data_IF_360193767920
#
_entry.id   IF_360193767920
#
_cell.length_a   1.000
_cell.length_b   1.000
_cell.length_c   1.000
_cell.angle_alpha   90.00
_cell.angle_beta   90.00
_cell.angle_gamma   90.00
#
_symmetry.space_group_name_H-M   'P 1'
#
loop_
_entity.id
_entity.type
_entity.pdbx_description
1 polymer ?
#
# COMPACT_ATOMS: atom_id res chain seq x y z
N UNK A 1 -15.52 6.22 8.35
CA UNK A 1 -14.54 4.76 7.81
C UNK A 1 -13.53 4.35 9.18
N UNK A 2 -13.80 3.43 9.53
CA UNK A 2 -12.72 2.89 10.09
C UNK A 2 -11.99 1.69 10.08
N UNK A 3 -10.28 2.53 9.62
CA UNK A 3 -9.77 1.94 8.60
C UNK A 3 -8.18 1.37 9.76
N UNK A 4 -7.78 0.14 9.55
CA UNK A 4 -6.58 -0.60 9.64
C UNK A 4 -5.14 -0.02 8.65
N UNK A 5 -3.99 0.55 9.24
CA UNK A 5 -3.35 1.04 8.14
C UNK A 5 -1.77 0.23 8.70
N UNK A 6 -1.74 -0.91 8.04
CA UNK A 6 -0.69 -2.33 7.82
C UNK A 6 0.98 -0.52 7.67
N UNK A 7 1.83 -0.86 7.81
CA UNK A 7 2.97 -0.05 7.40
C UNK A 7 3.06 1.86 7.95
N UNK A 8 2.01 1.50 8.94
CA UNK A 8 1.90 2.90 9.41
C UNK A 8 2.93 4.05 9.86
N UNK A 9 3.96 3.16 10.42
CA UNK A 9 5.75 3.67 10.69
C UNK A 9 6.18 4.61 9.04
N UNK A 10 6.04 3.86 8.12
CA UNK A 10 6.53 3.76 6.85
C UNK A 10 6.02 5.36 6.30
N UNK A 11 7.18 6.18 5.41
CA UNK A 11 7.28 7.11 4.48
C UNK A 11 5.62 7.40 4.19
N UNK A 12 4.71 6.38 3.26
CA UNK A 12 3.76 6.12 3.20
C UNK A 12 2.62 6.06 4.13
N UNK A 13 3.03 5.19 5.07
CA UNK A 13 2.27 5.17 6.13
C UNK A 13 1.68 6.08 7.16
N UNK A 14 2.47 7.23 7.09
CA UNK A 14 2.75 8.14 7.49
C UNK A 14 1.40 9.22 7.28
N UNK A 15 1.45 9.28 5.65
CA UNK A 15 0.69 10.11 4.80
C UNK A 15 -0.42 9.54 4.93
N UNK A 16 -0.39 8.47 4.56
CA UNK A 16 -2.03 7.61 4.99
C UNK A 16 -2.39 7.97 6.26
N UNK A 17 -2.11 7.92 7.24
CA UNK A 17 -2.60 8.12 8.73
C UNK A 17 -2.89 9.43 9.15
N UNK A 18 -2.35 10.70 8.45
CA UNK A 18 -2.16 11.57 8.70
C UNK A 18 -3.39 12.01 7.72
N UNK A 19 -4.07 12.14 6.32
CA UNK A 19 -4.53 12.28 5.73
C UNK A 19 -6.18 11.39 6.19
N UNK A 20 -5.70 10.24 6.28
CA UNK A 20 -6.84 9.30 6.62
C UNK A 20 -7.80 10.25 7.80
N UNK A 21 -7.20 10.92 8.85
CA UNK A 21 -7.76 11.48 9.87
C UNK A 21 -7.99 12.58 9.78
N UNK A 22 -7.23 13.39 8.29
CA UNK A 22 -7.92 14.68 8.03
C UNK A 22 -9.11 14.64 7.20
N UNK A 23 -9.20 13.59 7.00
CA UNK A 23 -11.06 13.28 5.93
C UNK A 23 -11.74 12.68 6.75
N UNK A 24 -11.82 12.63 8.44
CA UNK A 24 -12.58 12.77 9.20
C UNK A 24 -12.41 11.04 9.38
N UNK A 25 -11.63 10.42 9.02
CA UNK A 25 -11.35 8.85 9.44
C UNK A 25 -11.23 8.27 10.86
N UNK A 26 -11.82 7.30 11.36
CA UNK A 26 -11.40 6.55 12.39
C UNK A 26 -10.03 5.66 12.26
N UNK A 27 -8.79 5.80 12.77
CA UNK A 27 -7.97 4.93 12.33
C UNK A 27 -6.92 4.30 13.33
N UNK A 28 -6.70 2.71 13.10
CA UNK A 28 -5.82 2.10 13.82
C UNK A 28 -4.72 1.73 12.91
N UNK A 29 -3.85 2.98 13.72
CA UNK A 29 -2.59 2.64 13.03
C UNK A 29 -1.60 1.01 13.79
N UNK A 30 -1.40 0.24 12.71
CA UNK A 30 -0.75 -1.28 13.08
C UNK A 30 0.77 -0.84 12.96
N UNK A 31 1.39 -1.20 13.87
CA UNK A 31 2.57 -0.95 14.35
C UNK A 31 3.81 -1.64 15.14
N UNK A 32 4.68 -2.17 14.65
CA UNK A 32 6.06 -2.88 15.83
C UNK A 32 6.32 -2.47 16.67
N UNK A 33 6.58 -1.09 16.49
CA UNK A 33 7.09 0.13 17.19
C UNK A 33 6.28 1.37 17.58
N UNK A 34 5.37 1.34 18.25
CA UNK A 34 4.29 2.24 18.17
C UNK A 34 4.89 3.54 18.66
N UNK A 35 5.96 3.49 19.35
CA UNK A 35 6.14 4.65 20.31
C UNK A 35 6.63 5.85 18.72
N UNK A 36 7.21 5.40 18.01
CA UNK A 36 7.64 5.96 16.91
C UNK A 36 6.58 7.49 16.32
N UNK A 37 5.01 6.86 17.20
CA UNK A 37 3.88 7.31 16.00
C UNK A 37 3.37 8.41 17.21
N UNK A 38 3.42 9.94 17.30
CA UNK A 38 3.68 10.65 17.98
C UNK A 38 2.04 11.58 17.52
N UNK A 39 0.70 11.04 17.67
CA UNK A 39 -0.33 11.58 17.16
C UNK A 39 -1.40 11.56 18.45
N UNK A 40 -1.91 12.70 19.03
CA UNK A 40 -2.91 12.84 19.53
C UNK A 40 -4.38 13.41 18.90
N UNK A 41 -5.09 12.76 18.43
CA UNK A 41 -6.27 13.13 18.22
C UNK A 41 -7.12 11.87 18.54
N UNK A 42 -8.70 12.34 18.38
CA UNK A 42 -9.66 11.20 19.39
C UNK A 42 -10.14 10.02 18.63
N UNK A 43 -9.77 10.47 17.27
CA UNK A 43 -10.01 9.51 16.19
C UNK A 43 -9.03 8.62 15.72
N UNK A 44 -7.81 8.33 16.48
CA UNK A 44 -6.51 7.94 16.33
C UNK A 44 -6.49 6.64 17.24
N UNK A 45 -6.21 5.48 17.27
CA UNK A 45 -5.33 4.80 18.16
C UNK A 45 -4.07 3.90 17.28
N UNK A 46 -2.93 3.52 17.87
CA UNK A 46 -2.14 2.38 17.88
C UNK A 46 -2.00 1.46 18.26
N UNK A 47 -2.16 -0.02 17.90
CA UNK A 47 -2.25 -1.34 18.04
C UNK A 47 -0.86 -1.85 17.98
N UNK A 48 0.06 -2.44 18.85
CA UNK A 48 1.77 -2.74 19.10
C UNK A 48 1.22 -4.31 18.40
N UNK A 49 2.00 -4.41 16.76
CA UNK A 49 2.22 -5.70 16.71
C UNK A 49 2.98 -5.97 15.49
N UNK A 50 3.23 -7.03 14.79
CA UNK A 50 4.00 -7.97 14.37
C UNK A 50 3.04 -8.35 13.15
N UNK A 51 3.56 -7.84 11.44
CA UNK A 51 2.65 -8.78 10.73
C UNK A 51 2.71 -10.08 10.67
N UNK A 52 3.98 -10.75 11.06
CA UNK A 52 3.48 -12.20 10.74
C UNK A 52 2.89 -13.28 12.09
N UNK A 53 2.62 -12.29 12.85
CA UNK A 53 1.81 -13.05 13.99
C UNK A 53 0.48 -12.77 13.53
N UNK A 54 -0.39 -13.83 13.52
CA UNK A 54 -1.56 -13.63 13.11
C UNK A 54 -3.04 -13.35 13.80
N UNK A 55 -2.94 -13.58 15.20
CA UNK A 55 -3.43 -12.91 16.14
C UNK A 55 -3.48 -11.76 16.52
N UNK A 56 -2.55 -10.97 16.32
CA UNK A 56 -2.23 -9.57 16.43
C UNK A 56 -2.46 -8.87 15.30
N UNK A 57 -2.38 -9.24 14.09
CA UNK A 57 -3.28 -8.61 12.87
C UNK A 57 -4.60 -8.89 12.73
N UNK A 58 -5.57 -9.98 13.57
CA UNK A 58 -6.63 -9.90 13.26
C UNK A 58 -7.20 -9.30 14.58
N UNK A 59 -6.64 -9.28 15.72
CA UNK A 59 -7.30 -8.01 16.68
C UNK A 59 -7.23 -6.57 15.80
N UNK A 60 -6.18 -6.27 15.08
CA UNK A 60 -6.11 -5.08 14.80
C UNK A 60 -7.50 -4.98 13.19
N UNK A 61 -7.73 -5.73 13.11
CA UNK A 61 -8.51 -5.75 12.00
C UNK A 61 -10.06 -5.90 12.26
N UNK A 62 -10.50 -6.53 13.52
CA UNK A 62 -11.47 -6.68 14.16
C UNK A 62 -12.61 -5.30 14.04
N UNK A 63 -13.50 -5.61 13.43
CA UNK A 63 -14.41 -4.60 13.72
C UNK A 63 -14.33 -3.23 13.03
N UNK A 64 -13.16 -3.21 11.41
CA UNK A 64 -12.77 -1.84 10.58
C UNK A 64 -13.68 -2.10 9.47
N UNK A 65 -13.85 -0.88 8.74
CA UNK A 65 -14.44 -1.18 7.56
C UNK A 65 -13.64 -1.51 6.21
N UNK A 66 -12.29 -1.17 6.15
CA UNK A 66 -10.76 -1.42 5.21
C UNK A 66 -9.85 -0.99 5.46
N UNK A 67 -9.28 -2.07 4.83
CA UNK A 67 -7.50 -2.13 5.50
C UNK A 67 -6.94 -1.26 4.30
N UNK A 68 -5.69 -0.54 4.50
CA UNK A 68 -4.86 0.07 3.95
C UNK A 68 -3.23 -0.65 4.10
N UNK A 69 -2.73 -1.12 3.47
CA UNK A 69 -1.33 -1.89 3.33
C UNK A 69 -0.29 -1.17 2.43
N UNK A 70 0.63 -0.81 2.81
CA UNK A 70 2.22 0.44 2.84
C UNK A 70 2.78 -0.31 3.57
N UNK A 71 3.27 -1.55 3.54
CA UNK A 71 4.33 -2.07 3.94
C UNK A 71 5.84 -2.18 3.15
N UNK A 72 6.80 -1.61 3.91
CA UNK A 72 8.11 -1.50 3.18
C UNK A 72 9.03 -2.47 3.64
N UNK A 73 9.59 -3.31 3.10
CA UNK A 73 10.90 -3.97 3.07
C UNK A 73 12.57 -3.41 3.09
N UNK A 74 13.38 -3.50 3.84
CA UNK A 74 14.64 -3.55 3.51
C UNK A 74 14.93 -3.62 1.89
N UNK A 75 15.39 -2.90 1.39
CA UNK A 75 15.95 -3.42 -0.08
C UNK A 75 16.30 -4.79 -0.84
N UNK A 76 17.20 -5.17 0.53
CA UNK A 76 18.27 -6.09 0.61
C UNK A 76 17.34 -7.53 1.28
N UNK A 77 16.52 -7.31 1.88
CA UNK A 77 15.24 -7.92 2.80
C UNK A 77 15.25 -9.35 1.78
N UNK A 78 15.61 -10.70 2.11
CA UNK A 78 14.72 -11.91 1.31
C UNK A 78 14.01 -12.93 2.11
N UNK A 79 13.25 -12.11 2.86
CA UNK A 79 12.35 -12.83 4.27
C UNK A 79 11.06 -12.43 3.70
N UNK A 80 11.04 -11.67 1.97
CA UNK A 80 9.79 -11.36 1.70
C UNK A 80 8.47 -11.04 2.04
N UNK A 81 9.15 -10.18 3.71
CA UNK A 81 8.07 -9.65 4.61
C UNK A 81 6.29 -8.90 3.93
N UNK A 82 6.73 -8.64 3.06
CA UNK A 82 5.57 -7.95 2.19
C UNK A 82 4.20 -9.03 1.59
N UNK A 83 5.04 -9.93 0.98
CA UNK A 83 4.04 -11.00 0.61
C UNK A 83 3.36 -12.00 1.44
N UNK A 84 4.55 -12.57 2.84
CA UNK A 84 3.90 -13.06 3.81
C UNK A 84 2.90 -12.02 4.66
N UNK A 85 3.31 -10.88 5.40
CA UNK A 85 2.19 -10.19 5.78
C UNK A 85 0.83 -10.09 4.90
N UNK A 86 1.23 -9.76 3.70
CA UNK A 86 -0.25 -9.28 2.75
C UNK A 86 -1.22 -10.62 3.34
N UNK A 87 -0.40 -11.95 3.36
CA UNK A 87 -1.56 -13.19 3.16
C UNK A 87 -1.93 -13.11 4.58
N UNK A 88 -1.09 -12.79 5.62
CA UNK A 88 -1.46 -12.93 7.08
C UNK A 88 -2.89 -11.49 7.36
N UNK A 89 -2.88 -10.46 6.46
CA UNK A 89 -3.94 -9.98 6.73
C UNK A 89 -5.11 -9.88 5.39
N UNK A 90 -4.65 -10.83 4.50
CA UNK A 90 -5.91 -11.09 4.21
C UNK A 90 -6.71 -12.38 4.70
N UNK A 91 -6.10 -12.79 5.26
CA UNK A 91 -6.42 -13.78 6.08
C UNK A 91 -7.44 -13.36 7.26
N UNK A 92 -6.84 -12.20 7.98
CA UNK A 92 -7.60 -11.85 9.23
C UNK A 92 -8.93 -10.97 8.21
N UNK A 93 -8.53 -10.47 7.62
CA UNK A 93 -9.77 -9.72 6.51
C UNK A 93 -10.90 -10.70 6.45
N UNK A 94 -10.53 -11.83 5.42
CA UNK A 94 -11.86 -13.14 5.49
C UNK A 94 -12.23 -13.46 6.36
N UNK A 95 -11.70 -13.69 7.61
CA UNK A 95 -12.16 -14.15 9.44
C UNK A 95 -13.18 -13.15 9.83
N UNK A 96 -12.88 -12.11 9.74
CA UNK A 96 -13.22 -10.79 10.48
C UNK A 96 -14.64 -10.24 9.28
N UNK A 97 -14.79 -10.88 7.90
CA UNK A 97 -15.64 -10.04 7.17
C UNK A 97 -15.33 -8.65 6.15
N UNK A 98 -14.27 -7.87 6.74
CA UNK A 98 -13.63 -6.99 6.21
C UNK A 98 -13.43 -7.46 4.66
N UNK A 99 -14.00 -6.41 3.81
CA UNK A 99 -13.68 -6.84 2.08
C UNK A 99 -13.04 -6.22 2.02
N UNK A 100 -12.85 -4.64 1.99
CA UNK A 100 -12.19 -3.43 1.57
C UNK A 100 -10.75 -3.60 1.43
N UNK A 101 -9.73 -3.92 0.44
CA UNK A 101 -8.37 -3.48 0.97
C UNK A 101 -7.88 -2.87 -0.36
N UNK A 102 -6.95 -2.17 0.31
CA UNK A 102 -6.08 -0.49 -0.90
C UNK A 102 -4.51 -0.96 -0.02
N UNK A 103 -4.06 -1.64 -1.23
CA UNK A 103 -2.64 -1.94 -0.74
C UNK A 103 -1.82 -1.19 -2.23
N UNK A 104 -0.79 -0.72 -1.26
CA UNK A 104 0.82 -0.03 -1.91
C UNK A 104 1.50 -1.67 -2.29
N UNK A 105 1.81 -1.48 -4.08
CA UNK A 105 2.86 -2.12 -4.74
C UNK A 105 3.51 -0.58 -5.92
N UNK A 106 4.49 -1.47 -6.35
CA UNK A 106 5.43 -0.83 -7.34
C UNK A 106 5.52 -0.98 -8.69
N UNK A 107 5.14 0.67 -9.19
CA UNK A 107 5.61 0.41 -10.77
C UNK A 107 6.48 -0.19 -11.46
N UNK A 108 6.51 -1.41 -12.14
CA UNK A 108 7.27 -1.91 -12.92
C UNK A 108 7.25 -3.53 -12.80
N UNK A 109 5.76 -3.59 -11.58
CA UNK A 109 5.58 -5.16 -11.01
C UNK A 109 4.40 -5.90 -12.58
N UNK A 110 4.49 -7.32 -12.87
CA UNK A 110 3.93 -7.72 -13.88
C UNK A 110 3.72 -6.91 -15.11
N UNK A 111 2.53 -6.59 -15.24
CA UNK A 111 1.65 -5.83 -16.70
C UNK A 111 2.13 -4.56 -16.58
N UNK A 112 3.05 -3.66 -15.72
CA UNK A 112 2.99 -2.64 -15.75
C UNK A 112 4.79 -2.53 -16.36
N UNK A 113 5.36 -3.26 -15.90
CA UNK A 113 6.76 -3.39 -16.15
C UNK A 113 7.11 -2.81 -17.59
N UNK A 114 6.19 -2.77 -18.71
CA UNK A 114 6.20 -1.66 -19.68
C UNK A 114 6.55 -0.18 -20.08
N UNK A 115 5.73 0.37 -18.86
CA UNK A 115 5.74 1.86 -18.02
C UNK A 115 6.90 2.09 -17.44
N UNK A 116 8.11 1.05 -17.34
CA UNK A 116 9.34 1.66 -16.62
C UNK A 116 10.16 2.48 -17.96
N UNK A 117 10.66 3.38 -17.43
CA UNK A 117 12.03 3.71 -17.98
C UNK A 117 13.05 2.95 -18.81
N UNK A 118 13.38 2.71 -19.51
CA UNK A 118 14.88 1.57 -20.52
C UNK A 118 15.70 1.42 -18.62
N UNK A 119 16.24 2.14 -18.42
CA UNK A 119 17.26 2.37 -17.52
C UNK A 119 17.27 1.24 -16.30
N UNK A 120 15.76 1.45 -15.64
CA UNK A 120 15.14 0.67 -14.39
C UNK A 120 14.97 -0.70 -15.02
N UNK A 121 14.51 -1.04 -16.22
CA UNK A 121 14.05 -2.14 -16.74
C UNK A 121 14.91 -3.13 -17.09
N UNK A 122 16.63 -2.47 -17.62
CA UNK A 122 17.54 -3.76 -17.67
C UNK A 122 18.47 -3.08 -17.04
N UNK A 123 19.00 -2.52 -16.39
CA UNK A 123 19.91 -2.18 -15.54
C UNK A 123 19.48 -2.22 -14.10
N UNK A 124 18.57 -1.34 -13.40
CA UNK A 124 18.98 -1.05 -11.99
C UNK A 124 17.72 -2.58 -11.15
N UNK A 125 16.92 -3.03 -12.00
CA UNK A 125 15.76 -3.71 -11.59
C UNK A 125 16.65 -5.19 -11.54
N UNK A 126 17.30 -5.49 -12.66
CA UNK A 126 18.02 -6.96 -12.54
C UNK A 126 19.18 -6.92 -11.70
N UNK A 127 19.75 -5.99 -11.31
CA UNK A 127 21.00 -6.19 -10.73
C UNK A 127 20.81 -5.68 -9.05
N UNK A 128 19.69 -4.77 -8.76
CA UNK A 128 19.20 -3.97 -7.49
C UNK A 128 18.18 -4.79 -6.77
N UNK A 129 17.23 -4.66 -7.52
CA UNK A 129 15.53 -4.56 -7.28
C UNK A 129 15.31 -5.63 -7.11
N UNK A 130 15.52 -7.04 -7.92
CA UNK A 130 14.72 -8.10 -8.63
C UNK A 130 14.24 -8.94 -7.05
N UNK A 131 14.83 -9.04 -5.98
CA UNK A 131 13.83 -9.05 -4.97
C UNK A 131 12.89 -8.47 -4.36
N UNK A 132 13.13 -7.24 -4.72
CA UNK A 132 12.05 -6.15 -4.40
C UNK A 132 10.68 -6.43 -5.35
N UNK A 133 10.84 -6.72 -6.20
CA UNK A 133 9.92 -7.07 -7.51
C UNK A 133 9.12 -8.04 -6.95
N UNK A 134 9.93 -9.39 -6.73
CA UNK A 134 9.76 -10.72 -6.11
C UNK A 134 8.32 -10.62 -4.88
N UNK A 135 9.13 -9.70 -4.14
CA UNK A 135 8.33 -9.30 -3.12
C UNK A 135 7.08 -8.94 -3.47
N UNK A 136 6.71 -8.13 -4.10
CA UNK A 136 5.80 -7.07 -4.87
C UNK A 136 5.11 -8.12 -5.48
N UNK A 137 5.17 -8.86 -6.17
CA UNK A 137 4.57 -9.58 -7.13
C UNK A 137 4.21 -10.84 -6.22
N UNK A 138 4.62 -11.46 -5.53
CA UNK A 138 4.01 -12.22 -4.37
C UNK A 138 2.78 -11.57 -3.27
N UNK A 139 2.92 -10.23 -2.81
CA UNK A 139 1.71 -9.34 -2.37
C UNK A 139 0.48 -9.46 -4.06
N UNK A 140 0.39 -9.03 -4.49
CA UNK A 140 -0.18 -8.91 -5.68
C UNK A 140 -0.85 -10.04 -6.21
N UNK A 141 0.06 -11.58 -6.14
CA UNK A 141 -0.35 -12.73 -6.19
C UNK A 141 -1.70 -13.67 -5.40
N UNK A 142 -1.22 -13.00 -4.03
CA UNK A 142 -1.89 -13.57 -2.89
C UNK A 142 -3.71 -12.58 -3.17
N UNK A 143 -3.18 -10.50 -2.87
CA UNK A 143 -4.58 -9.99 -3.20
C UNK A 143 -5.12 -10.76 -4.05
N UNK A 144 -4.85 -10.86 -5.22
CA UNK A 144 -5.49 -11.25 -6.24
C UNK A 144 -6.57 -12.47 -6.47
N UNK A 145 -6.07 -13.31 -5.39
CA UNK A 145 -6.70 -14.67 -5.08
C UNK A 145 -7.16 -14.71 -3.27
N UNK A 146 -7.30 -13.47 -3.35
CA UNK A 146 -8.19 -13.11 -2.23
C UNK A 146 -9.70 -13.41 -1.65
N UNK A 147 -10.44 -13.07 -3.27
CA UNK A 147 -12.06 -12.88 -3.46
C UNK A 147 -12.22 -11.61 -2.97
N UNK A 148 -11.52 -10.59 -1.96
CA UNK A 148 -11.82 -9.30 -1.37
C UNK A 148 -12.25 -8.79 -2.50
N UNK A 149 -13.05 -7.37 -2.36
CA UNK A 149 -12.36 -5.62 -2.65
C UNK A 149 -11.70 -5.09 -2.79
N UNK A 150 -10.53 -5.76 -3.35
CA UNK A 150 -8.66 -5.16 -3.56
C UNK A 150 -8.65 -4.14 -4.68
N UNK A 151 -8.17 -3.41 -4.23
CA UNK A 151 -7.24 -2.19 -5.44
C UNK A 151 -6.04 -2.17 -5.29
N UNK A 152 -5.04 -2.36 -5.95
CA UNK A 152 -3.15 -2.57 -6.07
C UNK A 152 -2.79 -1.37 -6.72
N UNK A 153 -2.20 -0.49 -5.90
CA UNK A 153 -1.69 1.17 -6.50
C UNK A 153 -0.50 0.71 -6.61
N UNK A 154 0.14 0.71 -8.05
CA UNK A 154 1.64 0.47 -8.53
C UNK A 154 1.98 1.91 -8.82
N UNK A 155 2.60 2.31 -7.33
CA UNK A 155 3.57 3.61 -7.35
C UNK A 155 4.77 3.61 -8.10
N UNK A 156 5.10 4.87 -8.70
CA UNK A 156 6.25 5.14 -9.61
C UNK A 156 7.54 5.16 -8.38
N UNK A 157 8.59 5.75 -8.79
CA UNK A 157 9.48 6.03 -7.43
C UNK A 157 9.16 6.97 -6.29
N UNK A 158 9.41 6.50 -5.50
CA UNK A 158 8.35 7.32 -4.18
C UNK A 158 9.76 8.85 -3.52
N UNK A 159 8.80 10.13 -3.79
CA UNK A 159 9.60 10.99 -3.25
C UNK A 159 9.05 11.56 -2.19
N UNK A 160 9.32 12.60 -1.31
CA UNK A 160 9.04 13.33 -0.47
C UNK A 160 8.25 14.76 -0.45
N UNK A 161 7.97 14.57 -1.88
CA UNK A 161 7.43 16.33 -2.56
C UNK A 161 5.92 16.08 -1.50
N UNK A 162 5.19 17.49 -1.53
CA UNK A 162 3.61 17.44 -0.84
C UNK A 162 2.93 16.60 -1.81
N UNK A 163 1.47 16.93 -1.24
CA UNK A 163 0.15 16.69 -1.80
C UNK A 163 0.20 17.41 -3.21
N UNK A 164 -0.10 17.20 -4.46
CA UNK A 164 -0.60 18.09 -5.57
C UNK A 164 -1.81 17.96 -5.99
N UNK A 165 -1.97 16.81 -5.85
CA UNK A 165 -3.60 16.27 -6.56
C UNK A 165 -3.24 16.27 -7.98
N UNK A 166 -2.16 16.28 -8.65
CA UNK A 166 -1.79 16.25 -9.93
C UNK A 166 -1.43 15.20 -10.58
N UNK A 167 -1.50 13.98 -10.55
CA UNK A 167 -0.60 12.95 -11.17
C UNK A 167 -1.82 12.06 -12.12
N UNK A 168 -0.94 11.19 -12.43
CA UNK A 168 -1.96 10.67 -13.75
C UNK A 168 -2.25 9.17 -13.29
N UNK A 169 -3.03 8.82 -12.83
CA UNK A 169 -3.31 7.23 -13.13
C UNK A 169 -4.25 6.55 -13.79
N UNK A 170 -3.63 5.10 -13.88
CA UNK A 170 -4.08 4.28 -14.74
C UNK A 170 -3.63 3.04 -15.13
N UNK A 171 -4.35 2.06 -16.14
CA UNK A 171 -3.67 0.82 -16.50
C UNK A 171 -2.60 0.49 -17.44
N UNK A 172 -3.06 1.79 -18.46
CA UNK A 172 -1.73 1.82 -19.17
C UNK A 172 -2.20 3.27 -19.46
N UNK A 173 -0.99 3.66 -19.81
CA UNK A 173 0.08 5.24 -19.99
C UNK A 173 -0.76 5.61 -21.73
N UNK A 174 -1.14 4.58 -22.59
CA UNK A 174 -2.02 5.39 -23.79
C UNK A 174 -1.14 6.64 -24.45
N UNK A 175 0.36 6.56 -24.44
CA UNK A 175 1.09 7.42 -25.05
C UNK A 175 1.55 8.64 -24.00
N UNK A 176 1.24 8.50 -23.07
CA UNK A 176 1.48 9.27 -21.77
C UNK A 176 3.14 9.13 -21.86
N UNK A 177 3.82 10.21 -21.74
CA UNK A 177 5.04 10.03 -21.07
C UNK A 177 4.93 10.46 -19.82
N UNK A 178 5.42 8.98 -18.79
CA UNK A 178 5.25 9.20 -17.58
C UNK A 178 6.71 9.40 -16.74
N UNK A 179 7.04 10.14 -15.70
CA UNK A 179 8.09 10.23 -14.91
C UNK A 179 8.62 9.19 -14.22
N UNK A 180 7.69 8.10 -13.77
CA UNK A 180 8.00 6.78 -13.00
C UNK A 180 8.39 7.93 -11.87
N UNK A 181 7.81 8.70 -11.27
CA UNK A 181 8.24 9.37 -9.91
C UNK A 181 7.17 9.54 -9.17
N UNK A 182 6.19 9.77 -8.24
CA UNK A 182 5.37 10.07 -7.33
C UNK A 182 5.85 10.71 -5.49
N UNK A 183 5.14 11.78 -5.22
CA UNK A 183 5.19 11.51 -4.04
C UNK A 183 4.59 10.86 -3.36
N UNK A 184 5.28 10.41 -1.69
CA UNK A 184 4.16 9.92 -1.22
C UNK A 184 2.88 11.01 -0.48
N UNK A 185 2.69 11.24 -0.70
CA UNK A 185 1.47 12.42 0.08
C UNK A 185 0.37 12.39 -1.16
N UNK A 186 0.55 11.85 -2.47
CA UNK A 186 -0.11 12.11 -3.90
C UNK A 186 -0.31 10.60 -3.39
N UNK A 187 0.47 9.18 -3.48
CA UNK A 187 0.15 8.06 -3.39
C UNK A 187 -1.26 8.04 -2.57
N UNK A 188 -0.83 8.76 -1.09
CA UNK A 188 -1.78 8.26 -0.08
C UNK A 188 -3.11 8.83 -0.28
N UNK A 189 -2.99 9.90 -0.82
CA UNK A 189 -4.28 10.61 -1.68
C UNK A 189 -4.98 9.93 -2.33
N UNK A 190 -4.47 9.43 -3.37
CA UNK A 190 -5.09 8.70 -4.39
C UNK A 190 -5.26 7.07 -3.48
N UNK A 191 -4.44 6.44 -3.03
CA UNK A 191 -4.70 5.30 -2.00
C UNK A 191 -6.43 5.78 -0.76
N UNK A 192 -6.37 6.80 -0.87
CA UNK A 192 -7.24 7.17 0.55
C UNK A 192 -8.86 7.49 -0.72
N UNK A 193 -8.41 7.63 -1.92
CA UNK A 193 -9.84 7.94 -2.91
C UNK A 193 -10.63 6.78 -3.29
N UNK A 194 -9.59 5.28 -3.14
CA UNK A 194 -10.46 4.33 -3.59
C UNK A 194 -11.18 3.35 -2.43
N UNK A 195 -10.87 4.26 -1.36
CA UNK A 195 -12.03 3.90 -0.25
C UNK A 195 -13.10 4.40 -0.98
N UNK A 196 -13.80 4.57 -1.57
CA UNK A 196 -15.36 5.42 -2.05
C UNK A 196 -15.61 5.72 -3.62
N UNK A 197 -14.31 5.27 -4.00
CA UNK A 197 -14.08 5.13 -5.68
C UNK A 197 -14.42 3.72 -5.93
N UNK A 198 -15.21 3.29 -6.50
CA UNK A 198 -15.23 1.48 -6.96
C UNK A 198 -14.56 1.42 -8.54
N UNK A 199 -14.10 2.73 -9.38
CA UNK A 199 -13.79 2.23 -10.68
C UNK A 199 -12.31 1.11 -10.39
N UNK A 200 -11.90 1.26 -9.37
CA UNK A 200 -10.20 0.32 -9.68
C UNK A 200 -10.74 -1.03 -8.79
N UNK A 201 -12.27 -1.31 -8.33
CA UNK A 201 -12.50 -2.40 -7.64
C UNK A 201 -11.70 -3.76 -8.53
N UNK A 202 -10.67 -5.04 -7.97
CA UNK A 202 -10.15 -5.57 -8.53
C UNK A 202 -9.55 -5.29 -9.85
N UNK A 203 -8.75 -4.14 -9.27
CA UNK A 203 -7.76 -3.54 -10.69
C UNK A 203 -6.57 -3.20 -9.69
N UNK A 204 -5.53 -3.00 -10.75
CA UNK A 204 -3.91 -2.55 -10.64
C UNK A 204 -3.57 -0.98 -10.91
N UNK A 205 -4.18 0.00 -10.86
CA UNK A 205 -4.19 1.48 -11.37
C UNK A 205 -2.22 1.76 -11.08
N UNK A 206 -1.65 1.86 -12.00
CA UNK A 206 -0.24 2.49 -12.00
C UNK A 206 -0.56 4.18 -11.68
N UNK A 207 0.17 4.73 -11.06
CA UNK A 207 0.36 6.10 -10.20
C UNK A 207 1.56 6.92 -10.83
N UNK A 208 1.87 7.92 -11.26
CA UNK A 208 2.83 8.58 -11.54
C UNK A 208 2.56 10.05 -11.84
N UNK A 209 3.82 10.84 -11.67
CA UNK A 209 3.78 12.25 -12.54
C UNK A 209 4.31 11.96 -14.14
#
# INVERSE_FOLDING_TARGET
>A
MKLTIIGSTGGSGRQLVAQALARGHEVTAFARNPDKIKIDHPAFRVVKGDVRDSAEVESAVEGQDAVMFSLGAPVRSKEKLRGHGTKTVIDAMVKQGVNRLVSLSALGCGDSEPLLPLKYKYLITPLALRGVYDDHELQEAHIRESGLEWIIVRAGALTNGGLTDSYWHGMRADGRRISAKISRADVADFMLKQLVDDRYIRRMPSISY
#
